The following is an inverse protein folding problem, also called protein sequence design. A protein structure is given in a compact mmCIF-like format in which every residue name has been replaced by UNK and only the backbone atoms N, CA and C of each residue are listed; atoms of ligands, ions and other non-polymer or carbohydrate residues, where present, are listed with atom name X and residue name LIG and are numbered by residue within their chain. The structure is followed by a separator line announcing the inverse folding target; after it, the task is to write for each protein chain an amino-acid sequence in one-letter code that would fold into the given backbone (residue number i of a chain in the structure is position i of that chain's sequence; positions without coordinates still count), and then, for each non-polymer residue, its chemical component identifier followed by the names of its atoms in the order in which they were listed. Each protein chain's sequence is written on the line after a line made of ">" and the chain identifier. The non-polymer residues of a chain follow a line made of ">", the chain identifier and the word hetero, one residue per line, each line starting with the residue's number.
data_IF_946230130138
#
_entry.id   IF_946230130138
#
_cell.length_a   1.000
_cell.length_b   1.000
_cell.length_c   1.000
_cell.angle_alpha   90.00
_cell.angle_beta   90.00
_cell.angle_gamma   90.00
#
_symmetry.space_group_name_H-M   'P 1'
#
loop_
_entity.id
_entity.type
_entity.pdbx_description
1 polymer ?
#
# COMPACT_ATOMS: atom_id res chain seq x y z
N UNK A 1 -5.87 12.81 4.13
CA UNK A 1 -4.88 13.66 3.87
C UNK A 1 -5.49 14.93 4.29
N UNK A 2 -4.38 16.23 4.57
CA UNK A 2 -4.89 17.30 5.27
C UNK A 2 -4.43 18.41 4.30
N UNK A 3 -3.74 18.05 2.81
CA UNK A 3 -3.33 19.25 2.21
C UNK A 3 -2.20 18.60 1.13
N UNK A 4 -1.85 19.27 0.47
CA UNK A 4 -0.55 19.38 -0.19
C UNK A 4 0.28 21.03 -0.32
N UNK A 5 1.53 20.83 0.07
CA UNK A 5 2.11 21.98 -0.52
C UNK A 5 3.62 22.26 -1.18
N UNK A 6 4.24 22.94 -1.53
CA UNK A 6 5.07 23.02 -2.50
C UNK A 6 6.61 23.85 -1.79
N UNK A 7 7.33 23.54 -1.53
CA UNK A 7 8.48 24.08 -1.45
C UNK A 7 10.20 24.57 -2.52
N UNK A 8 9.75 25.53 -3.18
CA UNK A 8 10.18 25.48 -4.42
C UNK A 8 9.70 24.79 -5.53
N UNK A 9 10.60 25.16 -7.19
CA UNK A 9 10.03 24.55 -7.87
C UNK A 9 9.65 23.26 -8.10
N UNK A 10 10.51 22.48 -7.64
CA UNK A 10 10.52 20.74 -7.56
C UNK A 10 10.14 19.56 -6.26
N UNK A 11 9.61 20.97 -5.52
CA UNK A 11 9.40 19.72 -3.91
C UNK A 11 8.25 19.84 -3.96
N UNK A 12 7.53 18.82 -3.93
CA UNK A 12 5.99 18.40 -3.68
C UNK A 12 6.07 17.69 -2.47
N UNK A 13 4.79 18.13 -1.46
CA UNK A 13 4.72 17.33 -0.19
C UNK A 13 3.38 16.93 0.16
N UNK A 14 3.06 15.91 0.52
CA UNK A 14 1.56 15.83 0.93
C UNK A 14 1.46 15.77 2.33
N UNK A 15 0.73 16.47 3.02
CA UNK A 15 0.21 16.64 4.50
C UNK A 15 -0.66 15.36 4.92
N UNK A 16 -0.56 14.48 5.72
CA UNK A 16 -1.30 13.42 6.04
C UNK A 16 -1.41 13.24 7.62
N UNK A 17 -2.07 12.01 8.21
CA UNK A 17 -1.93 11.67 9.39
C UNK A 17 -1.03 11.07 9.58
N UNK A 18 -0.24 10.83 10.75
CA UNK A 18 0.96 10.32 11.12
C UNK A 18 0.83 8.93 11.79
N UNK A 19 0.85 7.63 10.51
CA UNK A 19 1.03 6.16 11.46
C UNK A 19 1.78 5.95 12.13
N UNK A 20 1.22 6.04 13.63
CA UNK A 20 2.21 5.48 14.53
C UNK A 20 2.65 4.86 14.53
N UNK A 21 1.67 3.27 14.33
CA UNK A 21 2.11 1.67 14.50
C UNK A 21 3.30 1.23 13.70
N UNK A 22 3.60 2.32 12.33
CA UNK A 22 4.73 1.84 11.15
C UNK A 22 3.97 0.92 10.06
N UNK A 23 4.99 0.36 9.47
CA UNK A 23 3.27 -0.42 8.35
C UNK A 23 3.46 -2.23 8.61
N UNK A 24 2.71 -2.58 8.17
CA UNK A 24 2.59 -4.28 8.08
C UNK A 24 4.00 -5.14 8.31
N UNK A 25 4.80 -4.75 7.39
CA UNK A 25 6.22 -5.04 6.93
C UNK A 25 6.89 -5.02 8.37
N UNK A 26 6.78 -3.96 9.08
CA UNK A 26 7.77 -3.43 10.25
C UNK A 26 6.84 -4.51 11.40
N UNK A 27 5.69 -4.85 11.53
CA UNK A 27 5.53 -5.33 12.60
C UNK A 27 4.79 -7.02 12.79
N UNK A 28 5.29 -7.64 11.19
CA UNK A 28 5.15 -9.30 11.12
C UNK A 28 6.45 -9.59 12.49
N UNK A 29 6.89 -8.66 13.04
CA UNK A 29 7.64 -9.43 14.61
C UNK A 29 6.71 -10.53 15.12
N UNK A 30 6.76 -11.80 15.75
CA UNK A 30 5.98 -12.83 16.09
C UNK A 30 5.81 -12.61 17.14
N UNK A 31 6.79 -11.73 18.27
CA UNK A 31 6.56 -11.31 19.52
C UNK A 31 5.46 -10.05 19.87
N UNK A 32 5.17 -9.25 18.56
CA UNK A 32 4.30 -8.32 18.21
C UNK A 32 2.91 -8.34 17.99
N UNK A 33 2.69 -9.70 17.07
CA UNK A 33 1.31 -9.78 16.03
C UNK A 33 0.96 -11.44 16.41
N UNK A 34 -0.38 -11.65 16.47
CA UNK A 34 -0.97 -12.41 16.69
C UNK A 34 -1.39 -12.72 14.76
N UNK A 35 -1.39 -14.12 14.67
CA UNK A 35 -2.24 -14.43 13.22
C UNK A 35 -3.65 -13.37 13.04
N UNK A 36 -4.55 -13.30 13.98
CA UNK A 36 -5.40 -13.16 14.34
C UNK A 36 -5.45 -11.23 14.40
N UNK A 37 -4.18 -10.35 14.87
CA UNK A 37 -4.33 -9.20 14.75
C UNK A 37 -4.25 -8.95 12.85
N UNK A 38 -3.25 -9.58 12.25
CA UNK A 38 -2.92 -9.60 11.10
C UNK A 38 -4.19 -10.05 10.08
N UNK A 39 -4.48 -10.84 10.33
CA UNK A 39 -6.17 -11.15 9.38
C UNK A 39 -6.92 -9.69 9.24
N UNK A 40 -6.79 -9.51 10.67
CA UNK A 40 -7.47 -8.11 10.89
C UNK A 40 -7.34 -7.31 10.31
N UNK A 41 -5.21 -6.51 10.14
CA UNK A 41 -5.43 -5.56 9.41
C UNK A 41 -5.51 -5.97 7.43
N UNK A 42 -5.40 -7.54 7.66
CA UNK A 42 -5.01 -7.47 6.08
C UNK A 42 -6.90 -7.17 5.25
N UNK A 43 -7.39 -7.25 6.31
CA UNK A 43 -9.06 -7.49 5.67
C UNK A 43 -8.81 -5.95 5.88
N UNK A 44 -8.91 -4.82 7.23
CA UNK A 44 -9.34 -3.33 7.10
C UNK A 44 -8.60 -3.14 5.23
N UNK A 45 -6.90 -3.52 5.09
CA UNK A 45 -6.31 -3.57 3.55
C UNK A 45 -7.39 -3.52 2.31
N UNK A 46 -7.74 -4.73 2.96
CA UNK A 46 -8.76 -5.36 1.66
C UNK A 46 -9.92 -3.84 1.45
N UNK A 47 -10.91 -3.67 2.91
CA UNK A 47 -12.12 -2.68 2.59
C UNK A 47 -10.88 -1.22 1.81
N UNK A 48 -10.41 -0.85 2.11
CA UNK A 48 -9.70 0.50 1.84
C UNK A 48 -9.24 0.31 -0.07
N UNK A 49 -8.74 -1.39 -0.21
CA UNK A 49 -8.84 -1.39 -1.71
C UNK A 49 -9.84 -1.54 -2.76
N UNK A 50 -10.96 -1.93 -2.17
CA UNK A 50 -12.18 -2.06 -2.72
C UNK A 50 -12.66 -0.86 -2.54
N UNK A 51 -12.51 0.33 -2.07
CA UNK A 51 -13.05 1.97 -2.02
C UNK A 51 -12.00 2.46 -2.70
N UNK A 52 -10.97 2.30 -3.03
CA UNK A 52 -10.45 2.94 -4.23
C UNK A 52 -10.71 2.16 -5.72
N UNK A 53 -11.00 1.02 -5.74
CA UNK A 53 -11.41 0.56 -7.10
C UNK A 53 -12.66 0.62 -7.42
N UNK A 54 -14.00 0.96 -6.56
CA UNK A 54 -14.97 1.38 -7.00
C UNK A 54 -15.05 2.93 -7.08
N UNK A 55 -13.65 3.73 -7.20
CA UNK A 55 -14.08 4.96 -7.55
C UNK A 55 -12.98 5.05 -8.87
N UNK A 56 -12.41 3.53 -9.20
CA UNK A 56 -12.10 3.80 -10.82
C UNK A 56 -10.24 4.11 -10.33
N UNK A 57 -9.65 3.62 -9.68
CA UNK A 57 -8.35 4.63 -8.79
C UNK A 57 -7.68 2.82 -8.39
N UNK A 58 -6.51 2.61 -9.11
CA UNK A 58 -6.04 1.25 -8.86
C UNK A 58 -4.61 1.99 -8.06
N UNK A 59 -3.91 1.00 -7.21
CA UNK A 59 -3.12 1.35 -5.99
C UNK A 59 -1.80 0.91 -7.26
N UNK A 60 -1.55 -0.02 -7.51
CA UNK A 60 -0.25 -0.30 -8.24
C UNK A 60 0.87 -0.68 -7.79
N UNK A 61 1.01 0.07 -6.26
CA UNK A 61 2.39 -0.54 -5.49
C UNK A 61 2.18 -1.17 -4.37
N UNK A 62 0.85 -1.82 -4.53
CA UNK A 62 0.25 -2.78 -3.05
C UNK A 62 1.37 -3.67 -2.40
N UNK A 63 1.59 -3.34 -0.83
CA UNK A 63 2.70 -4.02 -0.19
C UNK A 63 2.82 -4.19 0.91
N UNK A 64 3.12 -4.93 1.70
CA UNK A 64 2.85 -4.68 2.68
C UNK A 64 3.67 -3.36 3.80
N UNK A 65 4.55 -2.44 3.69
CA UNK A 65 5.40 -1.09 3.55
C UNK A 65 4.19 -0.41 2.99
N UNK A 66 3.42 -0.49 2.06
CA UNK A 66 2.39 0.55 1.89
C UNK A 66 1.07 0.14 2.70
N UNK A 67 0.55 -0.48 3.41
CA UNK A 67 0.10 -0.89 4.45
C UNK A 67 0.59 -0.13 5.73
N UNK A 68 -0.11 0.92 5.90
CA UNK A 68 0.74 1.67 7.70
C UNK A 68 -0.87 1.33 8.87
N UNK A 69 -0.73 1.36 9.47
CA UNK A 69 -1.29 1.56 10.88
C UNK A 69 -1.30 2.67 11.70
N UNK A 70 -2.58 3.23 11.81
CA UNK A 70 -3.05 4.63 12.75
C UNK A 70 -2.92 4.16 14.12
N UNK A 71 -2.60 5.42 14.74
CA UNK A 71 -2.77 5.42 16.40
C UNK A 71 -3.66 4.53 17.07
N UNK A 72 -5.08 4.51 16.10
CA UNK A 72 -6.87 3.65 16.44
C UNK A 72 -6.36 2.38 16.50
N UNK A 73 -4.71 1.85 15.72
CA UNK A 73 -4.65 0.44 15.53
C UNK A 73 -5.56 0.34 13.79
N UNK A 74 -6.04 1.04 12.96
CA UNK A 74 -6.43 0.60 11.91
C UNK A 74 -5.70 0.70 10.52
N UNK A 75 -5.94 -0.29 10.15
CA UNK A 75 -4.78 -0.44 8.59
C UNK A 75 -4.95 1.13 7.58
N UNK A 76 -4.71 1.27 6.95
CA UNK A 76 -4.74 2.03 5.78
C UNK A 76 -3.87 1.82 4.36
N UNK A 77 -4.66 2.00 3.75
CA UNK A 77 -3.61 2.45 2.42
C UNK A 77 -2.52 3.42 2.11
N UNK A 78 -1.38 3.77 1.55
CA UNK A 78 -0.76 4.62 0.94
C UNK A 78 -0.03 4.95 0.21
N UNK A 79 0.40 5.36 -0.37
CA UNK A 79 1.39 5.80 -1.68
C UNK A 79 0.29 5.13 -2.96
N UNK A 80 -1.14 5.48 -2.58
CA UNK A 80 -1.89 5.07 -4.17
C UNK A 80 -1.60 6.27 -5.14
N UNK A 81 -1.56 6.01 -6.03
CA UNK A 81 -1.80 7.45 -7.16
C UNK A 81 -0.19 7.83 -7.26
N UNK A 82 0.73 7.11 -6.83
CA UNK A 82 2.34 7.47 -7.59
C UNK A 82 2.55 6.29 -8.14
N UNK A 83 1.70 5.34 -9.09
CA UNK A 83 1.71 4.57 -9.58
C UNK A 83 2.13 4.31 -11.32
N UNK A 84 1.94 5.83 -11.92
CA UNK A 84 2.94 6.24 -13.11
C UNK A 84 4.64 6.78 -12.72
N UNK A 85 5.02 6.99 -12.02
CA UNK A 85 6.35 7.37 -11.55
C UNK A 85 7.38 6.35 -10.85
N UNK A 86 6.78 5.27 -10.25
CA UNK A 86 7.49 4.40 -9.95
C UNK A 86 8.48 3.76 -11.39
N UNK A 87 9.54 4.16 -11.22
CA UNK A 87 10.55 3.05 -12.12
C UNK A 87 10.07 1.85 -11.71
N UNK A 88 10.29 0.46 -12.63
CA UNK A 88 9.78 -0.86 -12.68
C UNK A 88 11.52 -1.57 -11.78
N UNK A 89 12.48 -0.89 -10.90
CA UNK A 89 13.66 -1.18 -11.01
C UNK A 89 14.09 -1.42 -8.96
N UNK A 90 13.11 -1.20 -8.67
CA UNK A 90 13.12 -2.23 -7.21
C UNK A 90 13.08 -3.43 -7.16
N UNK A 91 13.68 -4.15 -7.12
CA UNK A 91 13.95 -5.58 -7.01
C UNK A 91 12.67 -6.37 -5.57
N UNK A 92 13.11 -5.31 -4.82
CA UNK A 92 11.88 -5.33 -3.37
C UNK A 92 10.67 -5.37 -3.76
N UNK A 93 10.27 -4.73 -4.63
CA UNK A 93 8.73 -4.71 -5.21
C UNK A 93 7.84 -6.09 -5.86
N UNK A 94 9.15 -6.66 -6.91
CA UNK A 94 8.82 -7.64 -7.85
C UNK A 94 7.71 -8.71 -6.82
N UNK A 95 8.49 -8.99 -5.69
CA UNK A 95 7.19 -10.29 -4.66
C UNK A 95 6.18 -9.96 -5.21
N UNK A 96 5.54 -8.86 -5.36
CA UNK A 96 3.56 -8.44 -5.00
C UNK A 96 3.76 -7.84 -5.81
N UNK A 97 4.02 -7.99 -6.84
CA UNK A 97 3.88 -7.86 -8.82
C UNK A 97 2.97 -8.56 -9.26
N UNK A 98 2.01 -8.29 -9.46
CA UNK A 98 0.89 -9.56 -11.00
C UNK A 98 2.32 -9.96 -11.94
N UNK A 99 1.93 -10.56 -12.40
CA UNK A 99 2.61 -11.28 -13.74
C UNK A 99 2.67 -10.62 -15.10
N UNK A 100 1.28 -10.09 -15.12
CA UNK A 100 1.31 -9.14 -16.42
C UNK A 100 1.62 -7.71 -16.15
N UNK A 101 1.86 -7.34 -14.39
CA UNK A 101 2.64 -5.73 -14.76
C UNK A 101 3.92 -6.09 -14.84
N UNK A 102 4.84 -6.90 -14.20
CA UNK A 102 6.24 -7.88 -14.33
C UNK A 102 6.13 -7.93 -16.10
N UNK A 103 5.49 -8.28 -17.03
CA UNK A 103 5.86 -8.61 -18.48
C UNK A 103 5.37 -6.84 -18.51
N UNK A 104 5.29 -6.09 -17.89
CA UNK A 104 5.30 -4.64 -18.55
C UNK A 104 3.77 -3.86 -19.03
N UNK A 105 3.19 -5.03 -18.80
CA UNK A 105 1.50 -4.56 -18.51
C UNK A 105 1.49 -3.13 -17.44
N UNK A 106 0.40 -2.46 -17.79
CA UNK A 106 -0.19 -1.59 -17.11
C UNK A 106 -1.10 -2.26 -15.93
N UNK A 107 -0.91 -1.58 -14.69
CA UNK A 107 -1.55 -2.14 -13.24
C UNK A 107 -2.72 -2.06 -13.75
N UNK A 108 -3.11 -3.33 -12.95
CA UNK A 108 -5.08 -3.06 -13.07
C UNK A 108 -5.47 -3.62 -11.94
N UNK A 109 -7.24 -3.54 -11.72
CA UNK A 109 -7.66 -3.40 -10.15
C UNK A 109 -7.45 -5.20 -9.63
N UNK A 110 -7.38 -6.07 -10.76
CA UNK A 110 -7.10 -7.70 -10.88
C UNK A 110 -4.96 -7.75 -10.23
N UNK A 111 -4.39 -6.62 -11.13
CA UNK A 111 -2.81 -6.44 -10.64
C UNK A 111 -2.79 -6.34 -9.01
N UNK A 112 -4.05 -5.53 -8.14
CA UNK A 112 -3.69 -4.79 -6.99
C UNK A 112 -4.43 -6.05 -6.26
N UNK A 113 -5.45 -6.57 -6.68
CA UNK A 113 -5.77 -7.92 -5.63
C UNK A 113 -4.77 -9.17 -5.68
N UNK A 114 -3.63 -9.53 -6.78
CA UNK A 114 -2.65 -10.34 -6.50
C UNK A 114 -1.68 -9.89 -5.97
N UNK A 115 -1.57 -8.92 -5.61
CA UNK A 115 -0.71 -7.92 -4.84
C UNK A 115 -0.86 -7.83 -3.19
N UNK A 116 -2.12 -7.89 -3.09
CA UNK A 116 -3.09 -8.27 -1.72
C UNK A 116 -3.00 -9.37 -1.50
N UNK A 117 -2.79 -10.42 -2.12
CA UNK A 117 -2.60 -11.77 -2.21
C UNK A 117 -1.14 -12.22 -1.39
N UNK A 118 -0.36 -11.03 -2.05
CA UNK A 118 1.07 -11.66 -1.71
C UNK A 118 1.54 -10.67 -0.52
N UNK A 119 0.45 -10.66 0.20
CA UNK A 119 0.63 -9.73 1.43
C UNK A 119 -0.04 -10.60 2.64
N UNK A 120 -0.21 -11.78 2.20
CA UNK A 120 -1.02 -12.94 3.15
C UNK A 120 0.32 -13.75 3.54
N UNK A 121 1.40 -13.68 2.59
CA UNK A 121 2.21 -15.19 2.24
C UNK A 121 3.68 -13.76 3.23
#
# INVERSE_FOLDING_TARGET
>A
MYGACTAGPNLQFFVCEYASMRSLSELTNPARFTESTLWKRLHEAALGLEYLHERGHIHGDLRCSNILVGSDGTAKLSNFGLSGSMNVASSRAVRWQAPEVLKGEAPSHQSDVYSLGMCVI
#
